data_IF_907196895728
#
_entry.id   IF_907196895728
#
_cell.length_a   1.000
_cell.length_b   1.000
_cell.length_c   1.000
_cell.angle_alpha   90.00
_cell.angle_beta   90.00
_cell.angle_gamma   90.00
#
_symmetry.space_group_name_H-M   'P 1'
#
loop_
_entity.id
_entity.type
_entity.pdbx_description
1 polymer ?
#
# COMPACT_ATOMS: atom_id res chain seq x y z
N UNK A 1 -23.64 70.07 -26.60
CA UNK A 1 -22.20 69.10 -26.52
C UNK A 1 -22.20 68.38 -25.69
N UNK A 2 -22.31 66.99 -26.50
CA UNK A 2 -22.53 65.53 -25.63
C UNK A 2 -21.46 64.85 -24.83
N UNK A 3 -21.32 64.42 -23.73
CA UNK A 3 -19.91 63.96 -23.17
C UNK A 3 -20.28 62.38 -23.70
N UNK A 4 -19.78 61.78 -24.45
CA UNK A 4 -19.73 60.59 -24.45
C UNK A 4 -18.77 60.38 -23.51
N UNK A 5 -18.99 59.33 -22.54
CA UNK A 5 -18.50 58.32 -21.35
C UNK A 5 -18.12 57.36 -22.17
N UNK A 6 -16.53 57.41 -22.47
CA UNK A 6 -16.46 55.74 -22.78
C UNK A 6 -16.02 55.13 -21.51
N UNK A 7 -17.00 53.96 -21.85
CA UNK A 7 -16.79 52.85 -20.53
C UNK A 7 -15.26 51.89 -20.89
N UNK A 8 -14.59 51.91 -19.73
CA UNK A 8 -13.69 50.88 -19.72
C UNK A 8 -13.36 49.64 -20.56
N UNK A 9 -13.02 48.99 -21.37
CA UNK A 9 -13.03 47.65 -21.92
C UNK A 9 -13.37 46.79 -20.78
N UNK A 10 -14.60 46.19 -20.38
CA UNK A 10 -14.23 44.89 -19.72
C UNK A 10 -13.64 43.70 -20.08
N UNK A 11 -12.95 43.55 -21.29
CA UNK A 11 -11.48 42.99 -21.46
C UNK A 11 -10.35 43.15 -20.98
N UNK A 12 -10.01 44.46 -20.79
CA UNK A 12 -9.02 45.22 -21.00
C UNK A 12 -8.83 45.10 -19.23
N UNK A 13 -9.94 45.55 -18.07
CA UNK A 13 -10.26 45.16 -16.91
C UNK A 13 -10.15 44.00 -16.76
N UNK A 14 -10.51 42.96 -17.07
CA UNK A 14 -10.00 41.30 -17.05
C UNK A 14 -8.76 41.34 -17.22
N UNK A 15 -8.28 41.28 -17.98
CA UNK A 15 -6.77 41.07 -18.70
C UNK A 15 -6.21 41.59 -17.67
N UNK A 16 -6.60 42.79 -17.00
CA UNK A 16 -5.32 43.91 -16.27
C UNK A 16 -5.70 42.59 -14.73
N UNK A 17 -6.66 42.31 -14.34
CA UNK A 17 -7.39 42.06 -13.31
C UNK A 17 -6.35 40.29 -13.14
N UNK A 18 -6.26 39.62 -14.00
CA UNK A 18 -5.40 38.45 -14.06
C UNK A 18 -4.08 38.77 -14.23
N UNK A 19 -3.54 39.99 -14.86
CA UNK A 19 -2.21 40.07 -14.89
C UNK A 19 -1.68 40.40 -13.22
N UNK A 20 -2.59 41.41 -12.34
CA UNK A 20 -2.17 41.61 -10.87
C UNK A 20 -2.09 40.32 -10.20
N UNK A 21 -2.70 39.31 -10.22
CA UNK A 21 -3.20 38.19 -9.59
C UNK A 21 -1.54 37.25 -10.11
N UNK A 22 -1.02 37.03 -11.24
CA UNK A 22 -0.37 36.53 -11.49
C UNK A 22 1.34 37.40 -10.99
N UNK A 23 1.11 38.26 -10.90
CA UNK A 23 2.36 39.35 -10.08
C UNK A 23 2.27 39.08 -8.48
N UNK A 24 1.26 38.63 -8.02
CA UNK A 24 1.17 38.55 -6.85
C UNK A 24 1.35 36.90 -6.06
N UNK A 25 1.61 36.48 -7.30
CA UNK A 25 1.89 34.66 -7.44
C UNK A 25 3.08 34.78 -7.75
N UNK A 26 4.06 35.50 -7.41
CA UNK A 26 5.33 35.64 -7.66
C UNK A 26 5.96 33.69 -7.29
N UNK A 27 6.86 33.86 -7.55
CA UNK A 27 7.76 32.33 -7.75
C UNK A 27 7.67 32.28 -6.29
N UNK A 28 6.83 31.44 -5.81
CA UNK A 28 7.01 30.86 -4.76
C UNK A 28 8.55 30.12 -4.47
N UNK A 29 9.06 30.89 -4.38
CA UNK A 29 10.50 30.10 -3.87
C UNK A 29 10.71 28.99 -2.70
N UNK A 30 10.07 28.02 -3.24
CA UNK A 30 10.34 27.15 -2.19
C UNK A 30 11.83 27.15 -1.51
N UNK A 31 11.75 28.10 -0.59
CA UNK A 31 13.06 28.24 0.29
C UNK A 31 13.13 26.27 0.93
N UNK A 32 14.07 25.94 0.04
CA UNK A 32 14.55 24.69 0.42
C UNK A 32 14.66 24.65 0.97
N UNK A 33 13.70 24.21 2.34
CA UNK A 33 14.15 23.33 3.76
C UNK A 33 15.06 22.37 3.44
N UNK A 34 16.27 22.44 3.47
CA UNK A 34 16.95 21.19 3.39
C UNK A 34 16.81 20.44 3.50
N UNK A 35 16.02 19.61 3.91
CA UNK A 35 15.52 18.37 4.22
C UNK A 35 16.88 17.41 4.55
N UNK A 36 17.13 17.27 5.75
CA UNK A 36 18.52 15.82 5.63
C UNK A 36 18.27 14.97 4.48
N UNK A 37 19.16 14.73 4.02
CA UNK A 37 19.22 13.68 3.19
C UNK A 37 18.22 12.22 4.03
N UNK A 38 18.01 11.61 3.55
CA UNK A 38 17.11 10.50 3.75
C UNK A 38 18.11 9.76 4.64
N UNK A 39 19.17 9.14 4.19
CA UNK A 39 20.35 8.75 4.68
C UNK A 39 20.20 7.33 4.26
N UNK A 40 19.70 6.86 2.69
CA UNK A 40 19.13 6.20 2.00
C UNK A 40 19.59 6.27 0.41
N UNK A 41 19.50 5.85 -0.88
CA UNK A 41 19.38 6.07 -1.91
C UNK A 41 17.81 5.15 -2.42
N UNK A 42 17.40 6.46 -3.07
CA UNK A 42 16.12 6.40 -3.69
C UNK A 42 16.34 5.06 -4.60
N UNK A 43 14.87 4.24 -4.36
CA UNK A 43 14.88 3.31 -5.58
C UNK A 43 13.59 3.58 -6.65
N UNK A 44 14.30 3.97 -7.85
CA UNK A 44 13.59 4.12 -9.21
C UNK A 44 12.08 3.07 -9.12
N UNK A 45 11.11 3.85 -10.06
CA UNK A 45 10.25 2.82 -9.99
C UNK A 45 10.62 1.99 -10.68
N UNK A 46 9.51 0.50 -10.53
CA UNK A 46 9.90 -1.07 -11.50
C UNK A 46 8.58 -1.33 -11.76
N UNK A 47 8.59 -2.16 -12.96
CA UNK A 47 7.77 -2.91 -13.38
C UNK A 47 8.08 -4.74 -13.10
N UNK A 48 9.24 -4.79 -12.56
CA UNK A 48 9.54 -5.93 -12.18
C UNK A 48 8.69 -6.85 -11.30
N UNK A 49 8.24 -7.96 -11.26
CA UNK A 49 7.36 -8.43 -9.66
C UNK A 49 8.80 -8.51 -9.07
N UNK A 50 8.97 -7.77 -8.42
CA UNK A 50 10.21 -8.24 -7.50
C UNK A 50 10.14 -7.10 -6.29
N UNK A 51 10.36 -7.09 -5.36
CA UNK A 51 10.65 -6.71 -3.70
C UNK A 51 12.30 -5.98 -4.19
N UNK A 52 12.25 -4.98 -4.12
CA UNK A 52 13.44 -4.31 -3.99
C UNK A 52 13.63 -2.88 -3.15
N UNK A 53 14.80 -2.73 -2.59
CA UNK A 53 15.31 -1.96 -1.58
C UNK A 53 16.46 -1.11 -2.00
N UNK A 54 16.96 -0.42 -1.16
CA UNK A 54 18.27 0.40 -1.89
C UNK A 54 19.16 -0.34 -1.39
N UNK A 55 20.05 -0.03 -2.00
CA UNK A 55 21.60 -1.01 -2.00
C UNK A 55 22.14 -1.00 -0.10
N UNK A 56 21.51 -0.08 0.95
CA UNK A 56 22.16 0.18 1.75
C UNK A 56 21.32 -1.15 2.87
N UNK A 57 20.18 -1.45 2.41
CA UNK A 57 19.33 -2.26 2.83
C UNK A 57 18.98 -3.52 2.47
N UNK A 58 18.61 -4.45 3.48
CA UNK A 58 18.22 -6.01 3.06
C UNK A 58 17.06 -6.48 3.39
N UNK A 59 16.55 -7.21 2.83
CA UNK A 59 14.97 -7.56 3.20
C UNK A 59 14.75 -9.24 3.51
N UNK A 60 14.07 -9.42 4.24
CA UNK A 60 13.96 -10.78 4.60
C UNK A 60 12.57 -11.39 4.77
N UNK A 61 11.66 -12.40 4.47
CA UNK A 61 10.84 -12.71 3.89
C UNK A 61 10.45 -13.53 5.85
N UNK A 62 9.72 -13.07 6.40
CA UNK A 62 9.39 -13.44 8.06
C UNK A 62 8.17 -14.69 7.59
N UNK A 63 7.08 -14.24 7.48
CA UNK A 63 5.49 -14.91 7.38
C UNK A 63 4.79 -14.42 6.48
N UNK A 64 4.48 -15.78 5.41
CA UNK A 64 4.09 -15.40 4.17
C UNK A 64 2.39 -15.94 3.93
N UNK A 65 1.74 -15.79 3.13
CA UNK A 65 0.22 -16.65 3.27
C UNK A 65 0.63 -17.90 3.05
N UNK A 66 -0.21 -18.80 3.76
CA UNK A 66 0.29 -20.23 3.32
C UNK A 66 1.08 -21.01 4.43
N UNK A 67 1.62 -19.94 4.98
CA UNK A 67 3.04 -20.09 6.29
C UNK A 67 1.98 -21.04 7.59
N UNK A 68 2.60 -22.05 7.93
CA UNK A 68 1.79 -22.57 8.86
C UNK A 68 1.78 -21.89 10.23
N UNK A 69 -0.16 -22.07 10.82
CA UNK A 69 0.19 -20.71 11.71
C UNK A 69 0.38 -21.65 13.19
N UNK A 70 0.86 -23.01 12.99
CA UNK A 70 1.45 -23.70 14.39
C UNK A 70 2.78 -24.18 14.40
N UNK A 71 3.08 -24.92 15.55
CA UNK A 71 4.25 -25.80 16.16
C UNK A 71 3.85 -27.42 15.31
N UNK A 72 4.03 -27.83 14.67
CA UNK A 72 3.53 -29.35 14.39
C UNK A 72 4.04 -30.48 13.26
N UNK A 73 4.38 -31.50 12.95
CA UNK A 73 4.64 -32.05 11.99
C UNK A 73 3.76 -32.64 10.53
N UNK A 74 2.30 -32.31 11.66
CA UNK A 74 1.21 -32.37 10.67
C UNK A 74 -0.05 -31.26 10.05
N UNK A 75 0.67 -30.26 9.97
CA UNK A 75 0.81 -28.74 9.32
C UNK A 75 0.17 -29.35 8.04
N UNK A 76 -0.87 -28.93 7.34
CA UNK A 76 -0.83 -29.28 6.02
C UNK A 76 0.67 -27.96 5.09
N UNK A 77 1.45 -28.56 4.22
CA UNK A 77 2.00 -27.72 3.17
C UNK A 77 0.96 -26.67 2.30
N UNK A 78 1.23 -25.62 2.22
CA UNK A 78 1.01 -24.73 1.16
C UNK A 78 1.26 -25.41 -0.71
N UNK A 79 0.02 -25.29 -1.10
CA UNK A 79 -0.17 -25.62 -2.15
C UNK A 79 -0.60 -24.52 -3.47
N UNK A 80 0.11 -24.10 -4.78
CA UNK A 80 -0.36 -22.76 -4.97
C UNK A 80 -0.70 -23.30 -6.61
N UNK A 81 -1.50 -24.45 -6.48
CA UNK A 81 -2.42 -24.40 -7.42
C UNK A 81 -3.83 -24.15 -6.64
N UNK A 82 -4.13 -23.69 -5.55
CA UNK A 82 -4.87 -23.12 -4.90
C UNK A 82 -6.02 -24.87 -4.52
N UNK A 83 -4.83 -26.01 -4.17
CA UNK A 83 -5.93 -27.56 -3.83
C UNK A 83 -6.01 -27.20 -2.01
N UNK A 84 -5.08 -26.32 -1.55
CA UNK A 84 -5.51 -26.78 -0.20
C UNK A 84 -7.56 -26.73 -0.20
N UNK A 85 -7.35 -27.30 1.17
CA UNK A 85 -9.17 -27.00 1.24
C UNK A 85 -9.25 -25.94 2.59
N UNK A 86 -10.43 -25.99 2.85
CA UNK A 86 -10.69 -24.38 3.77
C UNK A 86 -10.22 -25.01 5.37
N UNK A 87 -10.24 -26.23 5.85
CA UNK A 87 -9.32 -26.97 6.83
C UNK A 87 -7.93 -26.48 6.78
N UNK A 88 -7.04 -26.70 5.81
CA UNK A 88 -6.21 -26.87 5.39
C UNK A 88 -5.79 -25.19 5.87
N UNK A 89 -6.57 -24.29 4.99
CA UNK A 89 -6.27 -22.57 5.17
C UNK A 89 -6.46 -22.34 6.29
N UNK A 90 -7.05 -23.11 7.62
CA UNK A 90 -7.47 -22.75 8.68
C UNK A 90 -6.61 -22.56 9.36
N UNK A 91 -5.16 -23.40 8.92
CA UNK A 91 -4.10 -23.63 9.84
C UNK A 91 -2.83 -22.82 8.84
N UNK A 92 -3.26 -21.92 8.10
CA UNK A 92 -2.24 -21.25 7.15
C UNK A 92 -2.68 -20.30 7.72
N UNK A 93 -1.22 -19.37 7.41
CA UNK A 93 -1.38 -17.87 7.17
C UNK A 93 -2.27 -17.55 5.75
N UNK A 94 -3.10 -16.50 6.32
CA UNK A 94 -3.75 -15.89 5.72
C UNK A 94 -3.15 -14.72 4.45
N UNK A 95 -4.22 -14.24 3.61
CA UNK A 95 -3.62 -13.28 2.35
C UNK A 95 -3.62 -11.99 2.87
N UNK A 96 -2.58 -11.10 1.93
CA UNK A 96 -2.88 -9.45 2.56
C UNK A 96 -2.85 -8.87 3.88
N UNK A 97 -1.47 -9.23 4.38
CA UNK A 97 -0.99 -9.07 5.52
C UNK A 97 -0.93 -7.46 5.88
N UNK A 98 -1.49 -6.69 7.12
CA UNK A 98 -2.04 -5.80 6.99
C UNK A 98 -1.89 -5.53 8.32
N UNK A 99 -1.91 -4.17 8.98
CA UNK A 99 -2.42 -3.76 10.44
C UNK A 99 -1.41 -4.30 11.29
N UNK A 100 0.02 -4.39 10.95
CA UNK A 100 1.08 -4.97 12.02
C UNK A 100 1.36 -4.19 12.88
N UNK A 101 1.81 -5.08 14.24
CA UNK A 101 2.28 -4.43 15.59
C UNK A 101 2.55 -4.82 15.86
N UNK A 102 4.38 -4.50 16.65
CA UNK A 102 5.03 -5.57 17.11
C UNK A 102 5.37 -4.81 19.02
N UNK A 103 4.76 -6.21 19.40
CA UNK A 103 5.03 -6.09 21.29
C UNK A 103 6.27 -6.66 21.85
N UNK A 104 7.13 -5.67 22.04
CA UNK A 104 8.11 -6.74 22.54
C UNK A 104 7.83 -7.49 24.45
N UNK A 105 8.66 -8.41 24.28
CA UNK A 105 8.55 -9.48 25.53
C UNK A 105 10.00 -9.18 26.56
N UNK A 106 9.52 -8.75 27.38
CA UNK A 106 10.74 -8.97 28.57
C UNK A 106 11.80 -7.16 28.12
N UNK A 107 12.63 -6.75 28.34
CA UNK A 107 13.50 -6.11 28.35
C UNK A 107 15.03 -6.70 27.70
N UNK A 108 15.21 -7.67 27.38
CA UNK A 108 16.39 -8.09 26.62
C UNK A 108 16.10 -8.36 24.50
N UNK A 109 14.91 -7.87 24.71
CA UNK A 109 14.66 -7.16 23.05
C UNK A 109 14.70 -9.00 22.65
N UNK A 110 14.54 -9.68 23.26
CA UNK A 110 14.75 -11.56 21.85
C UNK A 110 13.80 -11.97 22.05
N UNK A 111 12.40 -11.46 22.78
CA UNK A 111 11.04 -12.36 22.40
C UNK A 111 10.16 -11.16 21.75
N UNK A 112 9.22 -11.05 21.11
CA UNK A 112 8.17 -10.46 20.91
C UNK A 112 7.13 -11.15 20.65
N UNK A 113 5.77 -10.20 19.84
CA UNK A 113 4.49 -10.68 19.49
C UNK A 113 4.28 -9.88 18.54
N UNK A 114 4.42 -10.33 17.15
CA UNK A 114 4.06 -9.98 16.26
C UNK A 114 2.65 -9.87 15.67
N UNK A 115 1.61 -9.32 15.43
CA UNK A 115 0.53 -8.90 15.23
C UNK A 115 0.22 -8.64 14.22
N UNK A 116 -1.00 -8.98 13.67
CA UNK A 116 -1.06 -8.94 12.00
C UNK A 116 -2.51 -9.21 11.75
N UNK A 117 -2.69 -8.32 10.45
CA UNK A 117 -4.20 -8.67 9.90
C UNK A 117 -4.17 -9.26 8.62
N UNK A 118 -5.23 -10.25 8.86
CA UNK A 118 -5.36 -10.70 6.82
C UNK A 118 -6.28 -9.97 7.00
N UNK A 119 -6.35 -8.64 5.59
CA UNK A 119 -7.29 -8.05 5.25
C UNK A 119 -8.52 -8.24 4.37
N UNK A 120 -8.05 -9.06 3.43
CA UNK A 120 -8.96 -9.41 2.41
C UNK A 120 -8.05 -10.98 1.82
N UNK A 121 -9.40 -11.70 0.92
CA UNK A 121 -9.03 -13.04 -0.07
C UNK A 121 -8.45 -12.67 -1.39
N UNK A 122 -7.93 -12.78 -2.24
CA UNK A 122 -8.00 -13.09 -3.93
C UNK A 122 -7.96 -14.17 -3.97
N UNK A 123 -9.59 -13.83 -4.80
CA UNK A 123 -10.29 -15.16 -4.92
C UNK A 123 -9.89 -15.83 -6.43
N UNK A 124 -8.69 -15.13 -7.01
CA UNK A 124 -8.48 -15.93 -8.10
C UNK A 124 -7.51 -16.49 -7.53
N UNK A 125 -6.63 -16.51 -6.82
CA UNK A 125 -5.56 -17.29 -6.11
C UNK A 125 -5.70 -18.22 -5.34
N UNK A 126 -6.67 -17.69 -4.45
CA UNK A 126 -7.46 -18.96 -3.45
C UNK A 126 -8.12 -20.05 -3.79
N UNK A 127 -8.94 -19.87 -5.00
CA UNK A 127 -9.56 -20.82 -5.85
C UNK A 127 -9.21 -21.45 -7.33
N UNK A 128 -8.91 -22.90 -7.54
CA UNK A 128 -8.32 -22.85 -8.71
C UNK A 128 -9.16 -22.71 -10.15
N UNK A 129 -10.74 -22.69 -9.38
CA UNK A 129 -11.70 -22.28 -10.60
C UNK A 129 -12.15 -20.78 -10.68
N UNK A 130 -11.08 -19.89 -9.50
CA UNK A 130 -11.55 -18.60 -9.78
C UNK A 130 -12.52 -18.29 -8.67
N UNK A 131 -13.39 -17.19 -8.50
CA UNK A 131 -14.56 -16.46 -7.68
C UNK A 131 -15.65 -17.27 -7.79
N UNK A 132 -15.94 -17.71 -8.97
CA UNK A 132 -17.64 -17.56 -9.43
C UNK A 132 -17.63 -18.98 -10.07
N UNK A 133 -18.36 -19.65 -9.57
CA UNK A 133 -19.63 -19.48 -8.94
C UNK A 133 -19.53 -19.65 -7.08
N UNK A 134 -19.87 -18.86 -6.39
CA UNK A 134 -20.18 -18.85 -5.00
C UNK A 134 -20.51 -19.75 -4.18
N UNK A 135 -19.49 -20.65 -4.07
CA UNK A 135 -20.25 -22.10 -3.57
C UNK A 135 -20.28 -21.56 -1.73
N UNK A 136 -20.26 -22.29 -1.16
CA UNK A 136 -19.99 -22.59 0.63
C UNK A 136 -18.91 -22.92 0.55
N UNK A 137 -18.38 -24.20 0.03
CA UNK A 137 -17.01 -24.04 0.03
C UNK A 137 -16.05 -23.20 0.13
N UNK A 138 -16.41 -22.11 -0.95
CA UNK A 138 -15.45 -21.11 -1.01
C UNK A 138 -15.59 -20.08 -0.15
N UNK A 139 -16.81 -19.86 -0.20
CA UNK A 139 -17.33 -19.05 1.60
C UNK A 139 -16.55 -19.40 2.58
N UNK A 140 -16.39 -20.45 3.30
CA UNK A 140 -15.48 -21.36 4.56
C UNK A 140 -14.12 -20.92 3.90
N UNK A 141 -13.56 -21.04 2.70
CA UNK A 141 -12.28 -21.04 2.46
C UNK A 141 -11.92 -19.44 2.62
N UNK A 142 -12.61 -18.95 2.43
CA UNK A 142 -12.13 -17.28 2.52
C UNK A 142 -12.10 -16.80 3.55
N UNK A 143 -12.63 -17.84 5.05
CA UNK A 143 -12.96 -16.87 6.15
C UNK A 143 -11.82 -16.99 6.91
N UNK A 144 -10.23 -17.47 6.01
CA UNK A 144 -9.16 -17.96 7.19
C UNK A 144 -7.98 -17.00 6.39
#
# INVERSE_FOLDING_TARGET
MEHVRQHPDRRLALKSAVAAVAAMMGPVGYAGTSRPPLGFTAVPGSLRDALVVPPEYEFQVLYRWGDPTGIGSSLPAFRPDASNTAEDQALQAGMHHDGMHFFPLGSDGRRALLVLNHEYTDEQQLHADGAAPLTAAKVRKSQH
#
